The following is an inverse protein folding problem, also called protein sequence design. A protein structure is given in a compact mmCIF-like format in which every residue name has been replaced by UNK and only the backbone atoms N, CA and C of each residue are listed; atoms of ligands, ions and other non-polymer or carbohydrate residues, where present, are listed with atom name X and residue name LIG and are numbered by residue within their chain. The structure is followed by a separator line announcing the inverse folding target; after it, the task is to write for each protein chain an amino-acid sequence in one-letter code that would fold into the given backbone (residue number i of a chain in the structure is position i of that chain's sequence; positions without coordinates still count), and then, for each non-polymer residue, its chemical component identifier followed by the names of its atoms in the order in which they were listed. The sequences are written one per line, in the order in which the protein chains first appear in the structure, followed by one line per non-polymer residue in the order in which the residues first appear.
data_IF_442583958634
#
_entry.id   IF_442583958634
#
_cell.length_a   1.000
_cell.length_b   1.000
_cell.length_c   1.000
_cell.angle_alpha   90.00
_cell.angle_beta   90.00
_cell.angle_gamma   90.00
#
_symmetry.space_group_name_H-M   'P 1'
#
loop_
_entity.id
_entity.type
_entity.pdbx_description
1 polymer ?
#
# COMPACT_ATOMS: atom_id res chain seq x y z
N UNK A 1 -42.05 -31.42 53.11
CA UNK A 1 -40.10 -31.07 53.72
C UNK A 1 -39.60 -31.25 52.64
N UNK A 2 -38.76 -31.30 52.48
CA UNK A 2 -37.78 -29.88 51.56
C UNK A 2 -37.03 -30.48 50.27
N UNK A 3 -36.41 -30.32 49.31
CA UNK A 3 -35.99 -28.98 49.42
C UNK A 3 -35.43 -29.21 47.77
N UNK A 4 -35.42 -27.97 47.17
CA UNK A 4 -34.53 -27.15 46.74
C UNK A 4 -33.03 -27.43 46.39
N UNK A 5 -33.06 -26.66 45.39
CA UNK A 5 -32.94 -25.99 43.84
C UNK A 5 -30.75 -25.83 43.86
N UNK A 6 -30.45 -25.33 42.63
CA UNK A 6 -29.47 -24.78 42.57
C UNK A 6 -29.66 -25.16 41.03
N UNK A 7 -29.63 -24.16 40.30
CA UNK A 7 -29.40 -23.24 40.05
C UNK A 7 -27.55 -23.05 39.70
N UNK A 8 -27.58 -22.65 38.58
CA UNK A 8 -25.72 -21.86 38.12
C UNK A 8 -26.05 -22.10 36.81
N UNK A 9 -26.61 -20.71 36.10
CA UNK A 9 -26.46 -20.14 34.84
C UNK A 9 -25.02 -20.03 35.10
N UNK A 10 -24.32 -19.94 34.80
CA UNK A 10 -22.67 -19.41 34.50
C UNK A 10 -22.92 -19.11 33.65
N UNK A 11 -23.34 -18.34 32.35
CA UNK A 11 -23.14 -17.91 31.67
C UNK A 11 -21.75 -16.48 31.69
N UNK A 12 -20.29 -17.06 31.72
CA UNK A 12 -19.78 -16.57 31.90
C UNK A 12 -19.51 -15.62 30.41
N UNK A 13 -19.98 -14.29 30.50
CA UNK A 13 -20.17 -13.25 29.26
C UNK A 13 -18.36 -13.09 29.13
N UNK A 14 -18.01 -14.13 28.03
CA UNK A 14 -16.36 -13.70 27.39
C UNK A 14 -16.71 -12.36 27.07
N UNK A 15 -16.41 -11.25 27.47
CA UNK A 15 -15.78 -10.07 27.54
C UNK A 15 -15.06 -9.96 26.30
N UNK A 16 -15.41 -10.13 24.80
CA UNK A 16 -14.27 -9.64 23.92
C UNK A 16 -13.45 -7.83 24.77
N UNK A 17 -12.97 -8.20 24.36
CA UNK A 17 -11.58 -7.01 25.41
C UNK A 17 -11.85 -6.60 23.38
N UNK A 18 -12.43 -5.17 23.69
CA UNK A 18 -11.94 -4.25 22.30
C UNK A 18 -10.74 -4.42 22.85
N UNK A 19 -10.08 -4.11 21.56
CA UNK A 19 -8.97 -4.26 21.17
C UNK A 19 -8.75 -2.36 21.43
N UNK A 20 -8.22 -1.87 22.43
CA UNK A 20 -8.20 -0.62 22.69
C UNK A 20 -7.80 0.17 21.04
N UNK A 21 -9.16 1.10 21.03
CA UNK A 21 -8.67 2.07 19.91
C UNK A 21 -7.34 2.64 20.33
N UNK A 22 -5.86 2.37 19.28
CA UNK A 22 -5.01 3.00 19.36
C UNK A 22 -4.80 4.25 19.58
N UNK A 23 -4.60 5.28 20.50
CA UNK A 23 -4.58 6.70 20.98
C UNK A 23 -4.37 6.98 19.54
N UNK A 24 -5.06 8.63 19.58
CA UNK A 24 -5.32 9.39 18.94
C UNK A 24 -4.48 9.42 17.53
N UNK A 25 -4.43 9.02 16.73
CA UNK A 25 -4.08 8.81 15.86
C UNK A 25 -3.63 10.31 15.16
N UNK A 26 -2.14 10.97 15.18
CA UNK A 26 -2.00 12.40 14.52
C UNK A 26 -2.88 12.54 12.96
N UNK A 27 -3.31 13.75 12.66
CA UNK A 27 -3.91 13.76 11.73
C UNK A 27 -3.29 13.67 10.28
N UNK A 28 -3.46 12.60 9.53
CA UNK A 28 -2.50 12.56 8.09
C UNK A 28 -3.02 13.37 7.30
N UNK A 29 -1.34 13.91 7.26
CA UNK A 29 -0.94 15.21 6.49
C UNK A 29 -0.93 14.50 4.77
N UNK A 30 -1.34 15.61 3.74
CA UNK A 30 -0.67 15.00 2.77
C UNK A 30 0.50 15.21 2.22
N UNK A 31 1.03 14.46 1.96
CA UNK A 31 2.44 14.81 0.84
C UNK A 31 2.40 15.40 -0.30
N UNK A 32 4.08 16.42 0.15
CA UNK A 32 3.65 17.39 -1.09
C UNK A 32 4.34 17.16 -2.64
N UNK A 33 4.10 17.71 -3.10
CA UNK A 33 5.06 16.98 -4.95
C UNK A 33 6.08 17.39 -4.71
N UNK A 34 6.84 18.01 -3.97
CA UNK A 34 8.17 18.51 -3.91
C UNK A 34 8.50 16.93 -2.89
N UNK A 35 7.85 16.19 -2.26
CA UNK A 35 8.18 14.76 -1.73
C UNK A 35 8.55 13.92 -3.14
N UNK A 36 7.80 13.92 -3.85
CA UNK A 36 7.97 12.86 -5.33
C UNK A 36 8.82 13.72 -6.02
N UNK A 37 9.05 15.00 -6.32
CA UNK A 37 9.90 15.30 -7.29
C UNK A 37 11.55 15.10 -6.83
N UNK A 38 12.20 13.75 -6.79
CA UNK A 38 12.99 13.36 -6.12
C UNK A 38 13.19 12.10 -6.57
N UNK A 39 14.46 11.73 -6.98
CA UNK A 39 14.95 10.42 -7.21
C UNK A 39 14.05 8.85 -6.83
N UNK A 40 13.69 8.45 -7.73
CA UNK A 40 12.91 7.10 -6.91
C UNK A 40 13.51 6.34 -5.65
N UNK A 41 14.88 6.34 -5.38
CA UNK A 41 15.39 5.15 -4.34
C UNK A 41 14.73 6.01 -3.53
N UNK A 42 15.36 7.59 -3.35
CA UNK A 42 14.82 8.23 -1.62
C UNK A 42 13.29 8.24 -1.89
N UNK A 43 12.67 8.47 -2.73
CA UNK A 43 10.98 8.33 -2.60
C UNK A 43 10.55 7.00 -2.19
N UNK A 44 11.02 6.01 -2.41
CA UNK A 44 10.69 4.37 -1.72
C UNK A 44 11.17 4.62 -0.85
N UNK A 45 11.90 4.61 -0.28
CA UNK A 45 12.45 4.45 1.15
C UNK A 45 11.76 5.32 2.47
N UNK A 46 11.73 6.54 1.70
CA UNK A 46 10.92 7.50 2.32
C UNK A 46 9.24 7.44 2.76
N UNK A 47 8.89 7.00 1.74
CA UNK A 47 7.57 6.37 1.36
C UNK A 47 6.84 5.30 2.61
N UNK A 48 7.61 4.52 3.15
CA UNK A 48 7.58 3.16 3.77
C UNK A 48 7.24 4.38 5.02
N UNK A 49 5.88 3.58 5.80
CA UNK A 49 5.32 3.79 6.77
C UNK A 49 4.58 5.04 7.00
N UNK A 50 4.51 5.90 5.55
CA UNK A 50 3.40 7.06 4.97
C UNK A 50 1.74 5.74 5.00
N UNK A 51 1.43 6.59 4.56
CA UNK A 51 -0.29 6.12 4.71
C UNK A 51 -1.04 6.45 2.80
N UNK A 52 -1.57 5.31 2.53
CA UNK A 52 -2.15 5.67 1.35
C UNK A 52 -3.66 5.73 2.11
N UNK A 53 -4.62 6.92 1.21
CA UNK A 53 -6.26 6.77 2.10
C UNK A 53 -7.04 6.60 0.80
N UNK A 54 -7.75 6.26 0.80
CA UNK A 54 -9.15 5.74 -0.26
C UNK A 54 -9.80 6.89 0.61
N UNK A 55 -10.68 8.23 0.31
CA UNK A 55 -11.58 9.05 0.78
C UNK A 55 -13.15 8.25 -0.10
N UNK A 56 -14.07 7.76 0.64
CA UNK A 56 -15.35 7.83 0.07
C UNK A 56 -16.34 7.48 1.45
N UNK A 57 -17.28 6.65 1.17
CA UNK A 57 -17.85 6.53 2.11
C UNK A 57 -17.92 5.61 3.00
N UNK A 58 -16.80 5.03 3.02
CA UNK A 58 -16.13 3.76 3.59
C UNK A 58 -14.45 4.36 3.64
N UNK A 59 -14.28 4.75 4.74
CA UNK A 59 -12.28 5.51 4.44
C UNK A 59 -12.00 4.60 4.39
N UNK A 60 -10.44 4.87 3.68
CA UNK A 60 -9.49 3.26 3.65
C UNK A 60 -8.57 3.43 4.22
N UNK A 61 -7.77 3.06 4.94
CA UNK A 61 -6.55 3.81 4.88
C UNK A 61 -5.54 2.29 5.28
N UNK A 62 -4.40 2.58 5.00
CA UNK A 62 -3.23 1.60 5.23
C UNK A 62 -1.87 2.21 4.93
N UNK A 63 -0.96 1.83 5.97
CA UNK A 63 0.50 2.14 5.71
C UNK A 63 1.46 1.13 4.94
N UNK A 64 1.78 1.99 4.13
CA UNK A 64 2.76 1.21 3.02
C UNK A 64 3.82 0.44 3.66
N UNK A 65 4.12 -0.36 3.41
CA UNK A 65 5.21 -1.48 3.98
C UNK A 65 6.08 -2.24 3.46
N UNK A 66 6.41 -2.18 1.71
CA UNK A 66 6.81 -2.53 0.78
C UNK A 66 6.43 -1.34 -0.39
N UNK A 67 7.33 -1.53 -1.25
CA UNK A 67 7.55 -0.74 -2.42
C UNK A 67 9.08 -0.93 -3.18
N UNK A 68 8.74 -0.80 -4.77
CA UNK A 68 10.03 -0.62 -5.36
C UNK A 68 10.09 0.49 -6.24
N UNK A 69 11.23 0.51 -6.27
CA UNK A 69 11.89 1.65 -7.19
C UNK A 69 12.12 1.36 -8.78
N UNK A 70 11.60 2.39 -9.80
CA UNK A 70 12.21 2.45 -11.13
C UNK A 70 12.62 3.79 -11.20
N UNK A 71 13.78 3.59 -12.08
CA UNK A 71 14.49 4.72 -12.15
C UNK A 71 14.64 5.31 -13.63
N UNK A 72 13.35 4.82 -14.07
CA UNK A 72 12.66 5.57 -15.69
C UNK A 72 14.00 5.17 -16.76
N UNK A 73 14.04 6.12 -17.84
CA UNK A 73 14.80 5.42 -18.84
C UNK A 73 16.26 4.57 -18.37
N UNK A 74 17.00 4.72 -17.77
CA UNK A 74 18.24 3.89 -17.30
C UNK A 74 17.77 2.63 -16.23
N UNK A 75 16.71 2.20 -16.34
CA UNK A 75 16.47 1.07 -15.62
C UNK A 75 15.89 0.22 -16.74
N UNK A 76 16.34 -0.98 -17.26
CA UNK A 76 15.95 -1.96 -18.19
C UNK A 76 14.69 -2.50 -17.69
N UNK A 77 14.15 -2.51 -16.48
CA UNK A 77 13.37 -3.09 -15.96
C UNK A 77 12.17 -1.77 -15.87
N UNK A 78 12.54 -0.82 -15.96
CA UNK A 78 11.05 0.17 -16.14
C UNK A 78 9.77 -0.24 -17.45
N UNK A 79 8.81 0.60 -17.06
CA UNK A 79 8.02 0.59 -18.38
C UNK A 79 8.77 2.22 -19.32
N UNK A 80 9.62 3.08 -18.52
CA UNK A 80 9.79 4.30 -19.33
C UNK A 80 11.53 3.81 -19.88
N UNK A 81 12.27 2.56 -19.78
CA UNK A 81 13.25 2.26 -20.67
C UNK A 81 13.03 2.53 -22.09
N UNK A 82 11.96 2.35 -22.74
CA UNK A 82 11.90 2.48 -23.97
C UNK A 82 11.33 4.14 -24.95
N UNK A 83 11.60 4.83 -23.47
CA UNK A 83 10.75 5.93 -23.64
C UNK A 83 9.76 6.62 -23.33
N UNK A 84 9.09 8.04 -23.84
CA UNK A 84 7.72 8.14 -23.30
C UNK A 84 6.53 7.28 -24.41
N UNK A 85 5.50 7.06 -23.76
CA UNK A 85 4.73 6.30 -24.90
C UNK A 85 3.15 7.01 -24.28
N UNK A 86 1.97 6.77 -25.06
CA UNK A 86 0.77 7.22 -24.37
C UNK A 86 0.08 6.44 -23.12
N UNK A 87 1.15 4.93 -22.93
CA UNK A 87 0.92 4.38 -21.69
C UNK A 87 1.30 4.64 -20.45
N UNK A 88 2.50 5.15 -20.28
CA UNK A 88 3.61 5.65 -19.53
C UNK A 88 3.64 7.10 -19.48
N UNK A 89 3.01 8.23 -19.95
CA UNK A 89 2.99 9.55 -20.26
C UNK A 89 3.53 10.25 -18.70
N UNK A 90 2.07 9.62 -17.75
CA UNK A 90 2.09 9.96 -16.33
C UNK A 90 3.63 9.93 -15.77
N UNK A 91 4.47 9.20 -15.71
CA UNK A 91 5.97 8.80 -15.46
C UNK A 91 6.92 9.94 -15.99
N UNK A 92 6.33 10.45 -17.04
CA UNK A 92 6.93 11.89 -17.51
C UNK A 92 6.41 13.29 -17.05
N UNK A 93 5.38 12.98 -16.80
CA UNK A 93 4.54 14.43 -16.39
C UNK A 93 5.05 14.87 -15.16
N UNK A 94 4.39 15.26 -14.20
CA UNK A 94 4.39 16.28 -13.01
C UNK A 94 4.22 15.01 -11.82
N UNK A 95 5.33 14.91 -10.73
CA UNK A 95 5.47 13.82 -9.69
C UNK A 95 4.42 13.75 -8.82
N UNK A 96 4.32 13.17 -8.72
CA UNK A 96 2.71 12.52 -7.40
C UNK A 96 1.71 12.08 -7.97
N UNK A 97 2.05 11.59 -9.07
CA UNK A 97 0.61 11.37 -9.38
C UNK A 97 0.39 9.74 -10.08
N UNK A 98 -0.53 9.21 -9.52
CA UNK A 98 -0.83 7.70 -9.77
C UNK A 98 -0.74 6.83 -11.12
N UNK A 99 0.71 6.02 -11.72
CA UNK A 99 0.51 5.55 -12.76
C UNK A 99 0.18 3.88 -12.49
N UNK A 100 -0.88 3.97 -13.22
CA UNK A 100 -2.02 2.73 -12.81
C UNK A 100 -1.75 1.94 -14.06
N UNK A 101 -1.29 0.60 -14.42
CA UNK A 101 -1.28 -0.65 -15.26
C UNK A 101 -2.09 -2.22 -14.84
N UNK A 102 -2.27 -2.45 -15.72
CA UNK A 102 -3.00 -3.57 -16.47
C UNK A 102 -1.98 -5.07 -16.36
N UNK A 103 -2.10 -6.03 -15.60
CA UNK A 103 -0.92 -7.11 -15.81
C UNK A 103 -1.89 -8.49 -15.96
N UNK A 104 -1.15 -9.54 -16.19
CA UNK A 104 -1.49 -10.45 -16.23
C UNK A 104 -3.15 -10.97 -16.28
N UNK A 105 -4.19 -9.91 -17.00
CA UNK A 105 -5.30 -10.04 -17.79
C UNK A 105 -6.26 -10.01 -16.16
N UNK A 106 -6.11 -9.63 -15.01
CA UNK A 106 -6.65 -9.62 -13.69
C UNK A 106 -6.46 -8.51 -12.97
N UNK A 107 -5.15 -8.63 -13.21
CA UNK A 107 -4.49 -7.08 -11.62
C UNK A 107 -4.32 -5.56 -12.17
N UNK A 108 -4.83 -4.80 -11.54
CA UNK A 108 -4.14 -3.52 -11.63
C UNK A 108 -2.80 -3.48 -11.05
N UNK A 109 -1.86 -2.70 -11.23
CA UNK A 109 -0.79 -2.02 -10.00
C UNK A 109 -0.35 -0.81 -9.94
N UNK A 110 -0.61 -0.15 -8.66
CA UNK A 110 -0.37 1.40 -8.37
C UNK A 110 1.00 1.42 -8.25
N UNK A 111 1.45 2.57 -9.25
CA UNK A 111 2.57 3.58 -8.97
C UNK A 111 2.31 5.02 -8.50
N UNK A 112 3.61 5.87 -7.89
CA UNK A 112 3.63 7.24 -8.02
C UNK A 112 4.54 7.67 -8.82
N UNK A 113 4.45 8.65 -9.79
CA UNK A 113 5.55 9.42 -10.78
C UNK A 113 6.47 10.03 -9.63
N UNK A 114 7.76 9.66 -10.18
CA UNK A 114 8.77 10.61 -9.55
C UNK A 114 9.80 11.36 -10.42
N UNK A 115 10.73 11.95 -9.92
CA UNK A 115 11.13 12.86 -10.51
C UNK A 115 10.76 14.21 -11.28
N UNK A 116 11.38 15.26 -11.19
CA UNK A 116 10.59 16.67 -12.10
C UNK A 116 10.08 16.18 -13.40
N UNK A 117 8.92 16.55 -13.60
CA UNK A 117 8.44 16.96 -14.95
C UNK A 117 9.67 17.01 -16.16
N UNK A 118 8.96 15.92 -17.40
CA UNK A 118 10.43 15.53 -18.02
C UNK A 118 11.31 14.12 -17.97
N UNK A 119 11.22 14.09 -16.60
CA UNK A 119 12.24 13.12 -16.74
C UNK A 119 11.30 11.70 -15.87
N UNK A 120 11.42 10.36 -15.85
CA UNK A 120 10.59 9.47 -15.78
C UNK A 120 11.19 8.71 -14.65
N UNK A 121 10.42 8.60 -13.66
CA UNK A 121 10.40 7.87 -12.67
C UNK A 121 9.37 7.28 -11.75
N UNK A 122 9.33 6.10 -10.97
CA UNK A 122 8.23 5.75 -9.73
C UNK A 122 8.39 4.42 -9.24
N UNK A 123 7.45 4.68 -7.80
CA UNK A 123 7.64 3.51 -7.33
C UNK A 123 6.07 2.73 -7.09
N UNK A 124 6.53 1.43 -7.22
CA UNK A 124 5.70 0.83 -7.00
C UNK A 124 5.15 0.25 -6.16
N UNK A 125 3.65 -0.12 -5.85
CA UNK A 125 3.34 -0.21 -4.27
C UNK A 125 2.97 -2.06 -4.05
N UNK A 126 3.22 -2.62 -3.32
CA UNK A 126 3.81 -3.97 -3.44
C UNK A 126 3.17 -3.81 -2.14
N UNK A 127 2.87 -3.80 -0.91
CA UNK A 127 1.94 -4.08 0.13
C UNK A 127 1.30 -2.95 1.08
N UNK A 128 0.55 -3.22 1.89
CA UNK A 128 0.17 -2.44 2.73
C UNK A 128 -0.45 -2.88 3.77
N UNK A 129 -0.46 -2.21 4.91
CA UNK A 129 -0.73 -2.55 6.29
C UNK A 129 -2.39 -1.80 6.25
N UNK A 130 -3.24 -2.39 6.60
CA UNK A 130 -4.23 -2.03 6.68
C UNK A 130 -4.65 -1.49 8.07
N UNK A 131 -4.75 -0.32 8.25
CA UNK A 131 -5.31 0.83 9.50
C UNK A 131 -6.65 0.97 9.80
N UNK A 132 -7.74 1.46 8.77
CA UNK A 132 -8.89 1.23 8.65
C UNK A 132 -9.59 0.97 7.54
N UNK A 133 -10.97 0.67 7.70
CA UNK A 133 -11.85 -0.15 6.53
C UNK A 133 -11.67 -1.55 5.78
N UNK A 134 -10.93 -2.01 7.18
CA UNK A 134 -10.89 -3.48 6.94
C UNK A 134 -12.14 -4.10 6.17
N UNK A 135 -13.21 -4.16 6.60
CA UNK A 135 -14.40 -5.37 6.06
C UNK A 135 -14.66 -4.49 4.69
N UNK A 136 -14.81 -3.11 4.38
CA UNK A 136 -14.85 -2.87 3.36
C UNK A 136 -13.79 -3.43 2.14
N UNK A 137 -12.62 -3.60 2.64
CA UNK A 137 -11.45 -3.85 1.82
C UNK A 137 -11.82 -5.66 1.59
N UNK A 138 -11.91 -6.15 2.40
CA UNK A 138 -12.73 -8.07 2.65
C UNK A 138 -13.81 -8.32 1.40
N UNK A 139 -14.54 -7.11 1.41
CA UNK A 139 -16.14 -6.98 0.62
C UNK A 139 -15.55 -6.87 -0.87
N UNK A 140 -14.69 -5.33 -0.93
CA UNK A 140 -14.26 -5.53 -2.63
C UNK A 140 -13.21 -6.43 -2.87
N UNK A 141 -12.47 -7.35 -2.07
CA UNK A 141 -11.69 -8.69 -2.73
C UNK A 141 -12.53 -9.59 -2.66
N UNK A 142 -13.79 -9.83 -2.24
CA UNK A 142 -14.82 -11.10 -2.12
C UNK A 142 -14.15 -12.39 -1.00
N UNK A 143 -13.74 -11.45 -0.21
CA UNK A 143 -13.09 -12.91 0.89
C UNK A 143 -13.87 -12.40 2.20
N UNK A 144 -14.16 -13.62 3.26
CA UNK A 144 -13.96 -13.63 4.31
C UNK A 144 -12.69 -13.74 5.25
N UNK A 145 -13.03 -12.80 6.13
CA UNK A 145 -11.70 -12.81 7.11
C UNK A 145 -12.11 -13.77 8.50
N UNK A 146 -11.75 -14.46 9.23
CA UNK A 146 -11.74 -15.29 10.47
C UNK A 146 -10.74 -14.59 11.65
N UNK A 147 -10.49 -13.60 11.21
CA UNK A 147 -9.66 -12.50 12.29
C UNK A 147 -8.48 -11.66 11.70
N UNK A 148 -7.78 -11.37 12.59
CA UNK A 148 -6.29 -10.16 12.48
C UNK A 148 -5.34 -11.15 11.62
N UNK A 149 -5.12 -12.43 11.81
CA UNK A 149 -4.07 -13.23 10.87
C UNK A 149 -4.48 -13.45 9.58
N UNK A 150 -5.92 -13.19 9.15
CA UNK A 150 -6.00 -12.96 8.05
C UNK A 150 -6.27 -11.41 6.81
N UNK A 151 -5.63 -10.72 7.58
CA UNK A 151 -5.64 -9.41 7.07
C UNK A 151 -4.72 -9.29 5.81
N UNK A 152 -3.46 -9.73 6.10
CA UNK A 152 -2.49 -10.20 4.92
C UNK A 152 -2.76 -10.05 3.50
N UNK A 153 -3.92 -11.28 3.87
CA UNK A 153 -4.66 -11.42 2.37
C UNK A 153 -5.11 -10.30 1.92
N UNK A 154 -5.55 -9.07 2.62
CA UNK A 154 -6.26 -8.41 1.83
C UNK A 154 -5.08 -7.57 0.88
N UNK A 155 -4.18 -7.06 1.43
CA UNK A 155 -3.31 -6.51 0.83
C UNK A 155 -1.75 -6.72 0.37
N UNK A 156 -1.22 -7.57 1.21
CA UNK A 156 0.16 -8.22 0.85
C UNK A 156 0.41 -9.31 -0.66
N UNK A 157 0.50 -8.14 -1.79
CA UNK A 157 0.75 -8.26 -3.30
C UNK A 157 0.17 -7.10 -4.34
N UNK A 158 0.58 -6.27 -5.11
CA UNK A 158 0.42 -5.24 -5.86
C UNK A 158 -1.01 -5.60 -6.88
N UNK A 159 -1.66 -6.99 -7.06
CA UNK A 159 -2.77 -6.84 -7.60
C UNK A 159 -3.83 -6.52 -5.95
N UNK A 160 -3.78 -7.43 -4.97
CA UNK A 160 -4.89 -7.68 -4.17
C UNK A 160 -4.97 -6.01 -3.52
N UNK A 161 -3.98 -5.11 -3.30
CA UNK A 161 -3.88 -3.75 -2.76
C UNK A 161 -4.90 -3.23 -3.36
N UNK A 162 -4.35 -3.06 -4.53
CA UNK A 162 -5.45 -2.58 -6.05
C UNK A 162 -7.01 -2.77 -6.11
N UNK A 163 -7.00 -3.97 -5.60
CA UNK A 163 -8.88 -4.54 -5.58
C UNK A 163 -9.02 -4.08 -4.61
N UNK A 164 -8.40 -4.28 -2.92
CA UNK A 164 -8.81 -3.88 -1.62
C UNK A 164 -9.27 -2.46 -1.51
N UNK A 165 -8.51 -1.74 -2.15
CA UNK A 165 -8.91 -0.35 -2.25
C UNK A 165 -9.56 0.22 -3.48
N UNK A 166 -10.49 -0.51 -4.06
CA UNK A 166 -10.80 -0.42 -5.81
C UNK A 166 -10.21 0.20 -6.86
N UNK A 167 -9.08 0.43 -6.65
CA UNK A 167 -8.33 1.33 -7.62
C UNK A 167 -8.27 0.44 -9.04
N UNK A 168 -8.63 1.38 -9.83
CA UNK A 168 -8.89 0.79 -11.31
C UNK A 168 -7.86 2.22 -12.75
N UNK A 169 -7.35 1.07 -13.68
CA UNK A 169 -7.28 2.39 -14.46
C UNK A 169 -7.98 3.54 -15.02
N UNK A 170 -9.24 3.27 -15.53
CA UNK A 170 -9.66 3.83 -15.53
C UNK A 170 -10.08 5.38 -14.69
N UNK A 171 -10.41 4.90 -13.44
CA UNK A 171 -11.06 5.90 -12.46
C UNK A 171 -9.84 6.79 -12.31
N UNK A 172 -8.70 5.92 -11.93
CA UNK A 172 -7.34 6.63 -10.80
C UNK A 172 -6.37 7.04 -11.74
N UNK A 173 -6.11 6.43 -12.95
CA UNK A 173 -4.55 6.59 -13.30
C UNK A 173 -4.68 8.45 -13.80
N UNK A 174 -3.63 8.98 -13.78
CA UNK A 174 -3.59 10.69 -13.64
C UNK A 174 -3.21 11.31 -12.24
N UNK A 175 -4.21 10.84 -11.47
CA UNK A 175 -4.64 11.29 -10.09
C UNK A 175 -3.93 11.70 -9.35
N UNK A 176 -4.12 12.95 -9.46
CA UNK A 176 -3.26 13.79 -8.06
C UNK A 176 -3.11 13.06 -6.49
N UNK A 177 -1.99 12.25 -6.33
CA UNK A 177 -2.03 12.05 -4.73
C UNK A 177 -1.50 12.57 -4.33
N UNK A 178 -1.44 13.89 -4.08
CA UNK A 178 -0.39 15.02 -2.85
C UNK A 178 -1.81 15.53 -2.66
N UNK A 179 -3.15 15.74 -2.55
CA UNK A 179 -3.72 16.19 -2.25
C UNK A 179 -5.41 15.53 -1.82
N UNK A 180 -5.65 15.58 -0.57
CA UNK A 180 -6.78 15.50 0.26
C UNK A 180 -8.15 15.58 -0.60
N UNK A 181 -7.97 16.22 -1.31
CA UNK A 181 -8.84 17.12 -2.39
C UNK A 181 -9.85 16.01 -3.36
N UNK A 182 -8.62 14.77 -3.54
CA UNK A 182 -9.23 13.68 -4.12
C UNK A 182 -9.30 12.39 -3.69
N UNK A 183 -9.82 11.77 -3.97
CA UNK A 183 -10.20 10.53 -3.34
C UNK A 183 -9.38 9.53 -3.08
N UNK A 184 -8.17 9.60 -3.57
CA UNK A 184 -7.35 8.93 -3.33
C UNK A 184 -5.99 9.56 -3.48
N UNK A 185 -5.14 9.67 -1.92
CA UNK A 185 -4.10 10.79 -1.94
C UNK A 185 -2.95 9.77 -0.94
N UNK A 186 -1.82 9.89 -0.72
CA UNK A 186 -0.63 9.49 0.30
C UNK A 186 -0.51 10.78 1.63
N UNK A 187 -0.37 10.26 2.11
CA UNK A 187 0.07 11.04 3.48
C UNK A 187 0.89 10.69 4.72
N UNK A 188 1.07 11.50 5.37
CA UNK A 188 1.90 11.25 6.71
C UNK A 188 1.04 11.64 8.46
N UNK A 189 1.58 10.33 9.07
CA UNK A 189 0.69 10.61 10.50
C UNK A 189 1.78 10.87 11.28
N UNK A 190 2.95 10.93 11.23
CA UNK A 190 4.08 10.97 11.89
C UNK A 190 4.50 9.95 12.29
N UNK A 191 4.37 8.70 11.97
CA UNK A 191 5.28 7.34 11.84
C UNK A 191 6.34 7.47 11.18
N UNK A 192 7.48 6.62 12.50
CA UNK A 192 8.86 6.56 11.83
C UNK A 192 9.18 4.89 11.37
N UNK A 193 9.18 4.70 10.29
CA UNK A 193 9.63 3.40 9.43
C UNK A 193 11.21 2.92 10.18
N UNK A 194 11.44 2.35 10.96
CA UNK A 194 12.68 1.48 11.44
C UNK A 194 12.93 0.14 10.50
N UNK A 195 13.89 -0.57 10.56
CA UNK A 195 14.29 -1.67 10.20
C UNK A 195 14.07 -2.00 8.71
N UNK A 196 14.65 -0.84 8.16
CA UNK A 196 14.04 -0.98 5.97
C UNK A 196 15.38 -2.21 5.51
N UNK A 197 14.84 -2.84 4.55
CA UNK A 197 15.24 -3.60 4.11
C UNK A 197 15.69 -3.62 2.69
N UNK A 198 16.63 -3.77 1.91
CA UNK A 198 17.00 -3.92 0.55
C UNK A 198 17.11 -5.13 0.06
N UNK A 199 16.21 -5.46 -0.70
CA UNK A 199 16.58 -6.82 -2.14
C UNK A 199 16.55 -6.11 -3.38
N UNK A 200 16.78 -7.03 -4.33
CA UNK A 200 16.16 -7.34 -5.66
C UNK A 200 14.76 -7.58 -5.30
N UNK A 201 14.31 -6.61 -7.08
CA UNK A 201 12.88 -6.69 -6.89
C UNK A 201 12.51 -8.02 -7.28
N UNK A 202 11.05 -8.05 -7.89
CA UNK A 202 10.13 -9.33 -7.58
C UNK A 202 9.50 -9.21 -8.91
N UNK A 203 9.35 -10.10 -10.23
CA UNK A 203 8.77 -10.53 -11.02
C UNK A 203 9.17 -10.01 -11.98
N UNK A 204 10.71 -9.51 -12.32
CA UNK A 204 11.25 -8.88 -13.35
C UNK A 204 12.09 -9.70 -13.78
N UNK A 205 12.53 -9.71 -15.15
CA UNK A 205 13.44 -10.29 -15.88
C UNK A 205 15.07 -9.68 -16.73
N UNK A 206 14.74 -8.33 -16.11
CA UNK A 206 15.65 -7.35 -16.32
C UNK A 206 16.16 -6.39 -15.08
N UNK A 207 17.68 -6.22 -15.00
CA UNK A 207 18.02 -5.34 -13.90
C UNK A 207 17.59 -5.97 -12.34
N UNK A 208 17.74 -7.52 -12.75
CA UNK A 208 17.52 -7.94 -11.70
C UNK A 208 17.99 -8.09 -10.12
N UNK A 209 19.57 -7.75 -10.25
CA UNK A 209 20.01 -7.75 -9.04
C UNK A 209 20.24 -6.47 -8.36
N UNK A 210 19.42 -5.09 -8.73
CA UNK A 210 19.76 -3.82 -8.26
C UNK A 210 18.34 -4.28 -7.26
N UNK A 211 19.07 -3.49 -6.01
CA UNK A 211 18.27 -3.85 -4.42
C UNK A 211 17.56 -2.41 -4.55
N UNK A 212 16.65 -2.84 -5.15
CA UNK A 212 15.21 -1.61 -5.48
C UNK A 212 13.73 -2.19 -5.18
N UNK A 213 13.84 -2.99 -4.21
CA UNK A 213 12.42 -3.02 -3.32
C UNK A 213 13.10 -2.78 -1.85
N UNK A 214 12.01 -2.20 -0.87
CA UNK A 214 12.34 -1.74 -0.01
C UNK A 214 10.55 -2.17 0.76
N UNK A 215 11.45 -2.25 2.07
CA UNK A 215 10.48 -2.88 2.72
C UNK A 215 10.42 -3.22 4.43
N UNK A 216 9.64 -3.11 5.36
CA UNK A 216 9.59 -3.09 6.74
C UNK A 216 9.81 -4.32 7.46
N UNK A 217 11.10 -4.61 8.05
CA UNK A 217 11.65 -6.10 8.58
C UNK A 217 10.35 -6.26 9.26
N UNK A 218 10.35 -7.54 9.69
CA UNK A 218 9.47 -8.34 10.58
C UNK A 218 7.68 -8.12 10.42
N UNK A 219 7.49 -6.93 9.56
CA UNK A 219 6.18 -6.88 9.11
C UNK A 219 5.42 -7.66 7.93
N UNK A 220 4.13 -7.80 8.66
CA UNK A 220 3.30 -9.64 8.29
C UNK A 220 2.81 -9.19 6.97
N UNK A 221 2.85 -8.00 6.30
CA UNK A 221 2.08 -7.71 5.17
C UNK A 221 2.82 -7.82 4.10
N UNK A 222 4.54 -7.56 3.95
CA UNK A 222 5.62 -7.98 3.01
C UNK A 222 5.11 -9.37 2.10
N UNK A 223 5.08 -9.11 0.90
CA UNK A 223 4.60 -9.83 0.05
C UNK A 223 5.96 -10.34 -0.37
N UNK A 224 5.35 -11.74 -0.50
CA UNK A 224 6.59 -12.93 -1.32
C UNK A 224 6.88 -14.14 -0.22
N UNK A 225 8.12 -14.90 -0.34
CA UNK A 225 8.17 -15.83 0.28
C UNK A 225 8.51 -14.96 1.99
N UNK A 226 8.10 -15.75 2.94
CA UNK A 226 8.43 -15.34 4.35
C UNK A 226 9.99 -15.51 4.81
N UNK A 227 10.46 -16.30 4.05
CA UNK A 227 12.46 -15.98 4.66
C UNK A 227 12.56 -14.93 4.24
N UNK A 228 11.98 -13.76 3.75
CA UNK A 228 12.90 -12.63 3.38
C UNK A 228 12.22 -11.72 4.62
N UNK A 229 11.51 -12.08 5.59
CA UNK A 229 10.74 -10.95 6.80
C UNK A 229 12.19 -10.93 7.82
N UNK A 230 13.43 -11.13 7.41
CA UNK A 230 14.67 -11.30 8.17
C UNK A 230 14.16 -9.76 9.21
#
# INVERSE_FOLDING_TARGET
MPTNPADNSCLQRLRFRCVPESPTSAPIRPLTRAFFARNPRRVARELLGKVLVRSGPSRLTARIVEVEAYLGVKDPAAHAASGQTLRNAVLFGPPGHAYIYFIYGNHYCLNVSCEPEGKAGGVLFRALEPLSGIDAMAHARGIALRGPKDWPKLTSGPGRLCEAFGITRARDNGFDLTSEAGSLWIGDDGFRAHGIVLTPRIGITKATALPLRYFLARNLFVSGPKSALI
#
